data_IF_079067597070
#
_entry.id   IF_079067597070
#
_cell.length_a   1.000
_cell.length_b   1.000
_cell.length_c   1.000
_cell.angle_alpha   90.00
_cell.angle_beta   90.00
_cell.angle_gamma   90.00
#
_symmetry.space_group_name_H-M   'P 1'
#
loop_
_entity.id
_entity.type
_entity.pdbx_description
1 polymer ?
#
# COMPACT_ATOMS: atom_id res chain seq x y z
N UNK A 1 0.67 -6.09 14.06
CA UNK A 1 -0.42 -6.51 12.88
C UNK A 1 0.16 -5.78 11.89
N UNK A 2 -0.05 -6.64 10.66
CA UNK A 2 0.46 -6.48 9.60
C UNK A 2 -0.55 -5.85 8.37
N UNK A 3 -0.69 -4.33 8.18
CA UNK A 3 -1.59 -3.59 7.34
C UNK A 3 -1.23 -3.17 6.08
N UNK A 4 -1.63 -3.83 4.79
CA UNK A 4 -1.46 -3.29 3.24
C UNK A 4 -1.80 -2.23 2.92
N UNK A 5 -1.48 -1.11 2.73
CA UNK A 5 -2.14 0.66 2.21
C UNK A 5 -2.00 0.30 0.77
N UNK A 6 -2.72 -0.01 -0.72
CA UNK A 6 -2.69 0.24 -1.62
C UNK A 6 -3.12 1.70 -1.74
N UNK A 7 -1.85 2.89 -2.02
CA UNK A 7 -1.57 3.89 -2.40
C UNK A 7 -2.45 4.11 -3.76
N UNK A 8 -2.57 3.61 -4.69
CA UNK A 8 -3.17 3.78 -6.21
C UNK A 8 -4.70 4.05 -5.69
N UNK A 9 -5.21 3.08 -4.95
CA UNK A 9 -6.84 2.94 -4.64
C UNK A 9 -7.31 4.03 -3.99
N UNK A 10 -6.39 4.63 -2.99
CA UNK A 10 -6.79 5.04 -2.24
C UNK A 10 -6.05 7.09 -1.92
N UNK A 11 -7.14 8.07 -2.49
CA UNK A 11 -6.77 8.99 -3.05
C UNK A 11 -6.90 9.83 -1.62
N UNK A 12 -7.19 9.65 -0.39
CA UNK A 12 -7.53 10.21 1.13
C UNK A 12 -6.92 9.56 1.63
N UNK A 13 -5.74 9.95 2.25
CA UNK A 13 -4.76 9.94 3.39
C UNK A 13 -5.77 10.26 4.62
N UNK A 14 -6.59 11.52 4.45
CA UNK A 14 -6.81 11.85 5.93
C UNK A 14 -8.22 10.69 6.19
N UNK A 15 -8.79 10.85 5.54
CA UNK A 15 -10.44 9.31 5.49
C UNK A 15 -9.13 8.10 6.38
N UNK A 16 -8.24 7.59 5.74
CA UNK A 16 -7.41 6.31 6.42
C UNK A 16 -7.01 6.80 7.68
N UNK A 17 -6.31 7.92 7.99
CA UNK A 17 -5.62 8.20 9.62
C UNK A 17 -6.77 7.80 10.51
N UNK A 18 -7.94 9.11 9.90
CA UNK A 18 -9.62 8.57 10.75
C UNK A 18 -9.91 7.10 11.15
N UNK A 19 -10.02 6.35 10.12
CA UNK A 19 -10.33 5.21 10.12
C UNK A 19 -9.31 4.07 10.51
N UNK A 20 -8.23 4.20 10.68
CA UNK A 20 -6.93 3.60 11.54
C UNK A 20 -7.21 4.11 12.68
N UNK A 21 -6.99 5.27 13.48
CA UNK A 21 -7.51 6.09 15.12
C UNK A 21 -8.87 5.28 15.27
N UNK A 22 -9.87 4.79 15.11
CA UNK A 22 -10.90 4.78 15.26
C UNK A 22 -10.97 3.24 15.57
N UNK A 23 -10.53 2.16 14.25
CA UNK A 23 -10.19 0.84 14.22
C UNK A 23 -9.13 0.42 15.26
N UNK A 24 -8.27 0.90 15.25
CA UNK A 24 -6.91 0.24 15.85
C UNK A 24 -5.98 0.90 17.31
N UNK A 25 -7.13 0.77 18.49
CA UNK A 25 -7.23 1.32 19.64
C UNK A 25 -6.11 0.45 20.63
N UNK A 26 -5.67 -0.85 20.30
CA UNK A 26 -4.82 -1.18 21.49
C UNK A 26 -3.71 -2.29 20.99
N UNK A 27 -3.30 -1.97 19.36
CA UNK A 27 -2.29 -3.07 18.67
C UNK A 27 -0.94 -2.46 18.29
N UNK A 28 0.21 -2.76 18.47
CA UNK A 28 1.00 -2.85 17.34
C UNK A 28 0.66 -2.70 15.68
N UNK A 29 0.92 -1.73 15.27
CA UNK A 29 0.71 -1.94 13.97
C UNK A 29 1.75 -1.58 12.83
N UNK A 30 2.49 -2.19 12.14
CA UNK A 30 3.21 -2.53 10.73
C UNK A 30 2.37 -2.10 9.53
N UNK A 31 2.70 -1.09 8.82
CA UNK A 31 2.22 -0.33 8.00
C UNK A 31 3.04 -0.20 6.42
N UNK A 32 2.09 -1.35 5.70
CA UNK A 32 3.06 -1.62 4.35
C UNK A 32 2.46 -1.01 3.36
N UNK A 33 2.86 -0.11 2.67
CA UNK A 33 2.41 1.08 1.75
C UNK A 33 2.95 0.38 0.30
N UNK A 34 1.93 -0.10 -0.46
CA UNK A 34 2.25 -0.44 -1.69
C UNK A 34 1.44 0.66 -2.85
N UNK A 35 2.85 0.77 -3.75
CA UNK A 35 2.21 1.43 -5.02
C UNK A 35 2.65 0.71 -6.14
N UNK A 36 1.83 0.72 -6.80
CA UNK A 36 2.28 -0.07 -8.30
C UNK A 36 2.93 0.83 -9.42
N UNK A 37 3.18 0.20 -10.55
CA UNK A 37 3.31 0.97 -11.85
C UNK A 37 3.61 0.26 -13.17
N UNK A 38 3.27 0.46 -14.30
CA UNK A 38 3.47 0.01 -15.60
C UNK A 38 4.71 0.53 -16.27
N UNK A 39 5.39 -0.43 -17.10
CA UNK A 39 6.74 0.15 -17.49
C UNK A 39 5.97 0.05 -19.04
N UNK A 40 6.24 0.77 -19.45
CA UNK A 40 5.89 1.00 -20.89
C UNK A 40 7.04 0.39 -21.96
N UNK A 41 6.63 -0.71 -22.56
CA UNK A 41 7.00 -1.37 -23.83
C UNK A 41 7.24 -0.55 -24.68
N UNK A 42 8.32 0.85 -25.35
CA UNK A 42 8.32 1.36 -26.58
C UNK A 42 9.43 0.88 -27.15
N UNK A 43 8.91 -0.03 -28.69
CA UNK A 43 9.86 -0.65 -29.78
C UNK A 43 10.44 -2.26 -28.93
N UNK A 44 9.94 -3.08 -28.45
CA UNK A 44 10.70 -3.71 -27.66
C UNK A 44 11.97 -3.60 -26.68
N UNK A 45 12.01 -2.83 -26.00
CA UNK A 45 13.35 -2.35 -25.19
C UNK A 45 12.23 -2.07 -23.91
N UNK A 46 12.72 -2.91 -23.17
CA UNK A 46 11.91 -2.68 -21.46
C UNK A 46 12.50 -0.98 -21.34
N UNK A 47 11.65 -0.15 -21.57
CA UNK A 47 11.63 1.41 -21.56
C UNK A 47 11.89 1.56 -19.85
N UNK A 48 12.93 1.01 -19.37
CA UNK A 48 13.12 1.64 -17.89
C UNK A 48 13.56 2.93 -17.77
N UNK A 49 13.21 3.95 -18.79
CA UNK A 49 13.45 5.68 -19.07
C UNK A 49 12.48 6.28 -18.38
N UNK A 50 12.63 7.11 -17.51
CA UNK A 50 11.92 8.09 -17.23
C UNK A 50 11.06 7.57 -15.67
N UNK A 51 11.33 7.59 -14.50
CA UNK A 51 11.61 9.31 -13.69
C UNK A 51 12.45 8.54 -12.65
N UNK A 52 13.51 9.28 -12.76
CA UNK A 52 14.04 9.30 -11.24
C UNK A 52 13.83 10.13 -10.71
N UNK A 53 12.67 11.12 -10.95
CA UNK A 53 11.96 11.92 -10.63
C UNK A 53 10.46 11.44 -10.11
N UNK A 54 10.19 11.10 -10.65
CA UNK A 54 8.80 9.66 -10.33
C UNK A 54 9.08 9.10 -9.29
N UNK A 55 10.45 8.38 -9.29
CA UNK A 55 10.53 7.94 -8.19
C UNK A 55 10.88 8.33 -6.75
N UNK A 56 11.24 9.39 -7.47
CA UNK A 56 11.94 10.81 -6.21
C UNK A 56 10.91 11.09 -5.70
N UNK A 57 10.05 11.84 -6.60
CA UNK A 57 8.52 12.26 -6.37
C UNK A 57 7.54 11.54 -5.59
N UNK A 58 7.14 10.23 -6.02
CA UNK A 58 6.75 9.31 -5.04
C UNK A 58 7.02 8.82 -4.13
N UNK A 59 8.48 8.64 -3.37
CA UNK A 59 9.31 8.38 -2.64
C UNK A 59 8.99 9.74 -1.36
N UNK A 60 8.95 10.89 -2.10
CA UNK A 60 8.75 12.05 -1.32
C UNK A 60 7.16 11.83 -0.36
N UNK A 61 6.25 11.82 -1.69
CA UNK A 61 4.86 11.82 -0.88
C UNK A 61 4.35 10.52 -0.03
N UNK A 62 5.25 9.96 -0.24
CA UNK A 62 5.09 8.42 0.56
C UNK A 62 5.92 8.31 2.22
N UNK A 63 6.92 9.02 1.48
CA UNK A 63 7.83 9.60 3.25
C UNK A 63 6.75 10.27 3.85
N UNK A 64 6.23 11.34 3.41
CA UNK A 64 5.14 12.86 3.59
C UNK A 64 4.25 11.82 4.69
N UNK A 65 3.87 10.46 3.91
CA UNK A 65 2.74 9.72 4.27
C UNK A 65 3.38 9.20 5.76
N UNK A 66 4.12 8.53 5.20
CA UNK A 66 4.74 7.60 6.78
C UNK A 66 4.82 8.76 7.88
N UNK A 67 5.57 10.12 7.68
CA UNK A 67 5.70 10.97 8.54
C UNK A 67 4.14 11.62 9.41
N UNK A 68 3.52 11.40 8.45
CA UNK A 68 1.77 12.15 9.17
C UNK A 68 1.45 10.53 9.93
N UNK A 69 2.11 9.58 9.17
CA UNK A 69 1.37 8.24 10.23
C UNK A 69 1.80 8.31 11.14
N UNK A 70 3.06 8.68 11.13
CA UNK A 70 3.72 8.14 12.82
C UNK A 70 3.51 9.56 13.78
N UNK A 71 3.11 10.33 13.54
CA UNK A 71 2.79 11.71 13.67
C UNK A 71 1.60 11.78 14.58
N UNK A 72 0.48 11.05 13.69
CA UNK A 72 -0.89 10.60 14.16
C UNK A 72 -1.39 9.41 14.89
N UNK A 73 -0.09 8.51 15.05
CA UNK A 73 -0.69 7.49 15.50
C UNK A 73 0.57 7.15 16.37
N UNK A 74 1.17 6.96 17.65
CA UNK A 74 1.75 6.30 18.41
C UNK A 74 2.06 4.73 18.12
N UNK A 75 0.77 4.33 17.60
CA UNK A 75 0.76 2.69 17.58
C UNK A 75 1.06 1.86 16.33
N UNK A 76 1.54 2.80 15.13
CA UNK A 76 2.03 2.97 13.80
C UNK A 76 3.82 2.73 14.70
N UNK A 77 4.25 1.61 14.71
CA UNK A 77 5.51 1.41 15.05
C UNK A 77 6.40 1.08 13.63
N UNK A 78 6.17 0.36 12.96
CA UNK A 78 6.71 1.16 11.54
C UNK A 78 5.84 1.09 10.32
N UNK A 79 6.35 1.88 9.54
CA UNK A 79 5.80 2.11 8.12
C UNK A 79 7.14 1.47 6.90
N UNK A 80 6.61 0.47 6.45
CA UNK A 80 7.39 0.76 5.05
C UNK A 80 6.81 0.54 3.35
N UNK A 81 7.71 0.61 2.87
CA UNK A 81 7.41 0.69 1.70
C UNK A 81 8.02 -0.20 0.23
N UNK A 82 6.72 -0.69 -0.16
CA UNK A 82 7.41 -1.76 -1.91
C UNK A 82 6.44 -0.90 -3.14
N UNK A 83 7.68 -0.81 -4.20
CA UNK A 83 6.98 -0.60 -5.20
C UNK A 83 7.01 -1.72 -5.94
N UNK A 84 6.20 -1.76 -6.75
CA UNK A 84 6.09 -3.40 -7.67
C UNK A 84 5.66 -2.60 -9.08
N UNK A 85 6.12 -3.51 -10.21
CA UNK A 85 5.39 -3.73 -11.44
C UNK A 85 4.47 -4.47 -11.81
N UNK A 86 3.45 -4.01 -12.21
CA UNK A 86 1.98 -4.57 -12.94
C UNK A 86 1.33 -3.98 -12.04
N UNK A 87 -0.72 -5.10 -12.62
CA UNK A 87 -1.48 -4.73 -11.88
C UNK A 87 -1.83 -4.74 -10.50
N UNK A 88 -2.38 -4.44 -9.51
CA UNK A 88 -2.55 -4.03 -8.45
C UNK A 88 -3.15 -5.42 -8.28
N UNK A 89 -3.92 -6.13 -8.95
CA UNK A 89 -4.64 -7.84 -8.78
C UNK A 89 -3.66 -8.69 -9.24
N UNK A 90 -2.84 -8.54 -9.13
CA UNK A 90 -1.57 -9.51 -9.34
C UNK A 90 -0.34 -9.60 -8.82
N UNK A 91 -0.20 -7.96 -8.08
CA UNK A 91 0.60 -7.63 -7.23
C UNK A 91 -0.14 -7.97 -5.78
N UNK A 92 -1.16 -7.81 -5.25
CA UNK A 92 -1.83 -7.80 -4.03
C UNK A 92 -1.10 -9.35 -3.01
N UNK A 93 -1.51 -10.28 -4.14
CA UNK A 93 -1.79 -11.86 -3.55
C UNK A 93 -0.05 -11.95 -2.78
N UNK A 94 0.87 -11.60 -3.56
CA UNK A 94 1.94 -11.73 -3.83
C UNK A 94 2.31 -10.87 -2.67
N UNK A 95 2.42 -10.10 -2.57
CA UNK A 95 2.71 -8.91 -1.37
C UNK A 95 1.95 -9.13 -0.03
N UNK A 96 1.48 -9.86 -0.05
CA UNK A 96 0.60 -10.27 1.01
C UNK A 96 1.09 -11.74 1.88
N UNK A 97 1.42 -12.09 1.14
CA UNK A 97 2.31 -13.35 1.75
C UNK A 97 3.45 -12.87 2.03
N UNK A 98 4.23 -12.17 1.24
CA UNK A 98 5.79 -11.99 1.41
C UNK A 98 5.84 -11.29 2.48
N UNK A 99 4.61 -10.19 2.81
CA UNK A 99 4.75 -9.56 4.56
C UNK A 99 4.00 -10.23 5.31
N UNK A 100 3.41 -11.00 4.96
CA UNK A 100 2.33 -11.62 6.45
C UNK A 100 1.54 -10.71 6.45
N UNK A 101 0.66 -10.38 5.43
CA UNK A 101 -0.46 -9.44 5.92
C UNK A 101 -1.48 -9.47 6.58
N UNK A 102 -2.06 -9.18 7.44
CA UNK A 102 -3.54 -9.25 8.11
C UNK A 102 -4.51 -8.78 7.33
N UNK A 103 -4.23 -7.43 7.31
CA UNK A 103 -5.39 -6.66 6.18
C UNK A 103 -4.82 -5.79 5.65
N UNK A 104 -6.05 -5.44 4.40
CA UNK A 104 -5.81 -4.70 3.44
C UNK A 104 -6.52 -3.31 3.46
N UNK A 105 -6.00 -2.25 3.32
CA UNK A 105 -6.95 -0.64 3.08
C UNK A 105 -7.68 -0.91 1.95
N UNK A 106 -8.93 -0.78 1.92
CA UNK A 106 -9.87 -0.57 0.53
C UNK A 106 -10.42 0.91 0.48
N UNK A 107 -11.05 1.35 -0.50
CA UNK A 107 -11.60 2.54 -0.52
C UNK A 107 -12.74 2.89 0.50
N UNK A 108 -13.94 1.66 1.16
CA UNK A 108 -14.38 1.25 2.19
C UNK A 108 -13.89 1.10 3.30
N UNK A 109 -12.81 1.18 3.76
CA UNK A 109 -11.87 1.09 5.08
C UNK A 109 -11.27 -0.29 5.20
N UNK A 110 -10.67 -0.67 6.07
CA UNK A 110 -9.89 -1.84 6.35
C UNK A 110 -10.86 -3.32 6.57
N UNK A 111 -10.00 -3.99 5.60
CA UNK A 111 -10.72 -5.29 5.41
C UNK A 111 -9.43 -6.73 5.66
N UNK A 112 -9.88 -7.54 6.11
CA UNK A 112 -9.24 -8.56 6.85
C UNK A 112 -8.60 -9.28 5.19
N UNK A 113 -7.92 -10.15 5.07
CA UNK A 113 -7.11 -10.82 4.04
C UNK A 113 -7.78 -12.14 4.42
N UNK A 114 -8.47 -12.24 4.91
CA UNK A 114 -9.26 -13.39 5.08
C UNK A 114 -10.50 -13.54 4.34
N UNK A 115 -11.00 -12.16 4.67
CA UNK A 115 -12.73 -11.64 4.32
C UNK A 115 -11.88 -11.60 2.22
N UNK A 116 -10.77 -11.52 2.21
CA UNK A 116 -10.24 -11.05 1.21
C UNK A 116 -9.50 -12.29 -0.13
N UNK A 117 -10.36 -13.26 0.26
CA UNK A 117 -9.72 -14.90 -0.15
C UNK A 117 -10.68 -14.73 -1.44
N UNK A 118 -11.68 -14.19 -1.62
CA UNK A 118 -12.78 -14.31 -2.73
C UNK A 118 -11.98 -13.68 -4.05
N UNK A 119 -10.84 -13.52 -4.40
CA UNK A 119 -10.41 -12.95 -5.42
C UNK A 119 -9.72 -13.76 -6.32
N UNK A 120 -9.89 -15.44 -6.03
CA UNK A 120 -9.70 -16.78 -6.42
C UNK A 120 -10.99 -17.02 -7.37
N UNK A 121 -12.34 -16.13 -7.23
CA UNK A 121 -13.84 -17.00 -7.65
C UNK A 121 -14.34 -15.86 -8.72
N UNK A 122 -13.16 -14.88 -9.25
CA UNK A 122 -13.21 -13.92 -10.76
C UNK A 122 -12.66 -14.64 -11.35
N UNK A 123 -12.73 -15.27 -12.49
CA UNK A 123 -12.29 -15.59 -13.61
C UNK A 123 -13.85 -15.29 -14.83
#
# INVERSE_FOLDING_TARGET
MNILYPVDLNKNIDFLLKTFIEKMRDKPVKILLLKTYHVDQVEGRCVIETNDMFKKRLQRDLNHLKSQLQKSCKRIIEVDMVLKIGSLKHVIPNVVDQHQINYIFVNDGLKSVDDFSGFEKAQ
#
